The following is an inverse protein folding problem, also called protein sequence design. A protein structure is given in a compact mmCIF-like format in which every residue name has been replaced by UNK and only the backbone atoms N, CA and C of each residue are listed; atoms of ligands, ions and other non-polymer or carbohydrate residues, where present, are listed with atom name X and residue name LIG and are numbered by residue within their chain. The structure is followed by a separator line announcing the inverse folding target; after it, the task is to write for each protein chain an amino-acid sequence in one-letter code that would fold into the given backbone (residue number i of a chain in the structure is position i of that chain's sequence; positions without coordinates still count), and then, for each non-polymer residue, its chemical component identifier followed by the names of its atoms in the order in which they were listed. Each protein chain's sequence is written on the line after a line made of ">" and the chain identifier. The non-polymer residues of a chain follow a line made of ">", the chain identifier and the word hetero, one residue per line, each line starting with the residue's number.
data_IF_402286135367
#
_entry.id   IF_402286135367
#
_cell.length_a   1.000
_cell.length_b   1.000
_cell.length_c   1.000
_cell.angle_alpha   90.00
_cell.angle_beta   90.00
_cell.angle_gamma   90.00
#
_symmetry.space_group_name_H-M   'P 1'
#
loop_
_entity.id
_entity.type
_entity.pdbx_description
1 polymer ?
#
# COMPACT_ATOMS: atom_id res chain seq x y z
N UNK A 1 -23.46 -15.51 -17.19
CA UNK A 1 -22.19 -15.01 -16.17
C UNK A 1 -21.29 -15.27 -17.76
N UNK A 2 -20.16 -14.23 -18.16
CA UNK A 2 -19.21 -14.57 -18.84
C UNK A 2 -18.22 -15.79 -18.53
N UNK A 3 -17.79 -16.26 -19.62
CA UNK A 3 -17.21 -17.82 -20.06
C UNK A 3 -15.74 -17.55 -18.86
N UNK A 4 -14.96 -16.37 -19.47
CA UNK A 4 -13.87 -16.06 -18.66
C UNK A 4 -14.18 -15.86 -16.76
N UNK A 5 -15.18 -15.42 -16.48
CA UNK A 5 -15.45 -15.42 -14.68
C UNK A 5 -15.71 -16.56 -14.46
N UNK A 6 -16.14 -17.67 -15.45
CA UNK A 6 -16.66 -19.04 -14.96
C UNK A 6 -14.92 -19.74 -14.65
N UNK A 7 -14.22 -19.67 -15.43
CA UNK A 7 -12.90 -20.13 -15.51
C UNK A 7 -12.38 -19.12 -14.45
N UNK A 8 -12.59 -17.93 -14.08
CA UNK A 8 -11.77 -17.49 -12.45
C UNK A 8 -12.33 -17.94 -11.20
N UNK A 9 -13.76 -17.68 -11.45
CA UNK A 9 -14.59 -18.92 -10.30
C UNK A 9 -13.60 -20.49 -10.09
N UNK A 10 -13.70 -21.01 -11.09
CA UNK A 10 -13.41 -22.56 -11.08
C UNK A 10 -11.81 -22.84 -10.51
N UNK A 11 -10.98 -21.69 -10.74
CA UNK A 11 -9.59 -21.75 -10.98
C UNK A 11 -9.55 -21.44 -9.21
N UNK A 12 -9.87 -20.01 -8.96
CA UNK A 12 -9.76 -19.66 -7.78
C UNK A 12 -10.60 -20.85 -6.31
N UNK A 13 -10.78 -21.94 -6.88
CA UNK A 13 -11.32 -23.30 -6.12
C UNK A 13 -10.02 -24.35 -6.20
N UNK A 14 -9.07 -24.16 -7.16
CA UNK A 14 -7.35 -25.04 -7.48
C UNK A 14 -6.69 -23.96 -6.69
N UNK A 15 -6.30 -23.26 -6.65
CA UNK A 15 -5.59 -21.96 -6.18
C UNK A 15 -5.58 -21.99 -4.65
N UNK A 16 -4.62 -21.73 -3.90
CA UNK A 16 -5.08 -21.58 -2.27
C UNK A 16 -5.27 -19.96 -2.18
N UNK A 17 -6.01 -19.58 -1.67
CA UNK A 17 -6.14 -18.42 -0.83
C UNK A 17 -5.08 -17.56 -0.79
N UNK A 18 -4.72 -16.25 -1.39
CA UNK A 18 -3.52 -15.42 -1.25
C UNK A 18 -4.21 -14.43 0.28
N UNK A 19 -3.20 -14.67 1.41
CA UNK A 19 -4.00 -13.78 2.89
C UNK A 19 -3.41 -12.18 2.12
N UNK A 20 -5.10 -11.49 2.40
CA UNK A 20 -5.20 -10.20 1.73
C UNK A 20 -5.98 -9.32 3.02
N UNK A 21 -5.60 -8.18 3.06
CA UNK A 21 -5.72 -7.07 4.27
C UNK A 21 -7.38 -7.48 4.53
N UNK A 22 -8.10 -6.73 3.16
CA UNK A 22 -9.77 -6.64 3.07
C UNK A 22 -9.63 -8.13 4.00
N UNK A 23 -9.88 -9.32 3.59
CA UNK A 23 -10.27 -10.41 3.94
C UNK A 23 -9.90 -10.75 5.64
N UNK A 24 -9.17 -10.36 6.05
CA UNK A 24 -8.72 -10.34 7.23
C UNK A 24 -9.90 -9.45 8.23
N UNK A 25 -9.75 -7.94 7.95
CA UNK A 25 -10.27 -7.53 8.21
C UNK A 25 -12.12 -7.75 8.42
N UNK A 26 -12.65 -8.45 7.20
CA UNK A 26 -13.91 -8.91 7.32
C UNK A 26 -14.53 -10.17 8.16
N UNK A 27 -13.05 -10.73 8.26
CA UNK A 27 -13.31 -11.43 9.75
C UNK A 27 -12.84 -11.16 11.64
N UNK A 28 -12.83 -10.02 11.01
CA UNK A 28 -12.79 -9.18 12.47
C UNK A 28 -11.85 -9.74 13.51
N UNK A 29 -10.67 -9.79 12.56
CA UNK A 29 -9.16 -10.60 13.32
C UNK A 29 -8.07 -9.30 13.72
N UNK A 30 -8.14 -8.69 12.60
CA UNK A 30 -7.22 -6.93 13.01
C UNK A 30 -7.83 -6.48 12.53
N UNK A 31 -7.61 -5.27 12.17
CA UNK A 31 -7.64 -3.90 11.22
C UNK A 31 -6.17 -3.71 10.27
N UNK A 32 -6.72 -3.00 9.43
CA UNK A 32 -5.83 -2.72 8.52
C UNK A 32 -4.04 -2.55 8.55
N UNK A 33 -4.08 -1.35 9.49
CA UNK A 33 -2.88 -0.70 10.81
C UNK A 33 -2.55 -2.03 11.44
N UNK A 34 -3.12 -2.37 12.41
CA UNK A 34 -2.61 -3.53 13.12
C UNK A 34 -1.71 -4.40 12.16
N UNK A 35 -2.27 -5.35 10.94
CA UNK A 35 -1.89 -5.99 9.97
C UNK A 35 -0.34 -5.62 9.63
N UNK A 36 -0.60 -3.77 8.90
CA UNK A 36 0.58 -3.72 8.67
C UNK A 36 2.19 -3.29 9.19
N UNK A 37 1.42 -3.05 10.43
CA UNK A 37 2.66 -3.19 12.03
C UNK A 37 3.19 -4.46 12.68
N UNK A 38 2.41 -5.52 11.92
CA UNK A 38 3.14 -6.36 12.29
C UNK A 38 3.75 -7.05 11.26
N UNK A 39 3.29 -7.02 9.89
CA UNK A 39 4.38 -6.77 8.84
C UNK A 39 5.44 -5.75 8.70
N UNK A 40 5.36 -4.76 9.17
CA UNK A 40 6.47 -4.17 9.33
C UNK A 40 7.55 -4.53 8.93
N UNK A 41 8.64 -5.70 9.53
CA UNK A 41 9.95 -6.38 9.24
C UNK A 41 9.91 -6.47 8.20
N UNK A 42 9.15 -7.33 7.79
CA UNK A 42 8.92 -8.21 6.29
C UNK A 42 9.18 -6.95 5.23
N UNK A 43 8.48 -5.93 5.43
CA UNK A 43 8.43 -5.14 4.79
C UNK A 43 9.79 -4.42 4.09
N UNK A 44 10.77 -4.36 5.65
CA UNK A 44 11.96 -3.43 5.07
C UNK A 44 13.01 -4.41 4.89
N UNK A 45 13.15 -5.96 5.43
CA UNK A 45 13.56 -6.71 4.77
C UNK A 45 14.90 -7.10 3.50
N UNK A 46 14.34 -6.07 2.22
CA UNK A 46 14.97 -6.25 1.19
C UNK A 46 16.21 -5.26 1.48
N UNK A 47 15.89 -4.13 2.14
CA UNK A 47 16.42 -3.11 2.22
C UNK A 47 18.28 -3.12 3.18
N UNK A 48 17.18 -4.18 4.49
CA UNK A 48 18.99 -4.73 5.51
C UNK A 48 19.79 -5.64 4.95
N UNK A 49 19.53 -5.92 3.64
CA UNK A 49 20.51 -6.16 2.63
C UNK A 49 21.86 -5.34 2.49
N UNK A 50 21.37 -4.02 2.65
CA UNK A 50 22.48 -2.93 1.94
C UNK A 50 22.46 -1.89 2.95
N UNK A 51 21.64 -1.79 3.92
CA UNK A 51 21.28 -1.15 5.44
C UNK A 51 20.95 -1.60 6.52
N UNK A 52 21.41 -1.47 7.64
CA UNK A 52 21.44 -1.97 9.01
C UNK A 52 19.67 -0.73 9.63
N UNK A 53 18.50 -1.27 10.40
CA UNK A 53 17.49 -1.09 10.49
C UNK A 53 17.81 0.55 11.74
N UNK A 54 18.96 0.53 11.73
CA UNK A 54 19.69 1.15 12.98
C UNK A 54 19.88 2.87 12.15
N UNK A 55 20.84 2.53 10.86
CA UNK A 55 21.10 3.85 9.94
C UNK A 55 20.12 4.22 9.23
N UNK A 56 18.78 3.00 9.38
CA UNK A 56 17.44 3.63 8.24
C UNK A 56 16.59 4.34 9.22
N UNK A 57 16.62 3.98 10.77
CA UNK A 57 15.80 4.62 11.32
C UNK A 57 16.14 5.44 12.63
N UNK A 58 17.35 4.87 13.21
CA UNK A 58 17.66 5.73 14.47
C UNK A 58 17.49 6.93 14.96
N UNK A 59 17.09 7.92 15.23
CA UNK A 59 16.99 9.37 15.50
C UNK A 59 16.92 10.07 14.04
N UNK A 60 16.28 9.59 12.97
CA UNK A 60 15.96 9.56 11.81
C UNK A 60 14.60 10.45 11.48
N UNK A 61 14.51 11.63 10.78
CA UNK A 61 12.77 12.29 10.20
C UNK A 61 13.01 11.38 8.82
N UNK A 62 11.72 9.98 9.13
CA UNK A 62 11.24 9.55 8.18
C UNK A 62 10.09 9.77 7.41
N UNK A 63 9.81 9.86 6.61
CA UNK A 63 8.95 10.27 5.70
C UNK A 63 8.16 8.72 5.15
N UNK A 64 7.10 8.55 4.77
CA UNK A 64 6.72 7.24 3.85
C UNK A 64 5.43 7.54 3.27
N UNK A 65 5.88 7.61 2.23
CA UNK A 65 5.26 7.82 0.80
C UNK A 65 4.30 6.66 0.20
N UNK A 66 3.02 7.02 0.37
CA UNK A 66 1.78 5.81 0.44
C UNK A 66 1.69 5.07 1.50
N UNK A 67 1.46 5.54 2.66
CA UNK A 67 1.34 4.26 3.91
C UNK A 67 0.11 3.83 4.06
N UNK A 68 -0.52 3.95 3.58
CA UNK A 68 -2.05 3.48 3.62
C UNK A 68 -2.52 3.82 5.40
N UNK A 69 -2.99 2.69 5.96
CA UNK A 69 -3.44 2.80 7.31
C UNK A 69 -2.22 2.94 8.46
N UNK A 70 -1.08 3.22 8.04
CA UNK A 70 0.05 3.68 8.63
C UNK A 70 0.78 2.85 9.41
N UNK A 71 1.09 1.17 9.48
CA UNK A 71 1.05 0.62 10.46
C UNK A 71 1.96 0.06 10.25
N UNK A 72 2.73 -0.22 8.87
CA UNK A 72 4.10 0.45 8.66
C UNK A 72 5.26 1.93 9.47
N UNK A 73 4.51 2.62 8.86
CA UNK A 73 4.96 3.85 9.50
C UNK A 73 5.01 3.63 11.39
N UNK A 74 4.51 2.90 12.05
CA UNK A 74 4.37 2.71 13.24
C UNK A 74 5.32 2.13 13.83
N UNK A 75 5.60 1.07 12.69
CA UNK A 75 7.21 -0.14 13.10
C UNK A 75 8.01 0.65 12.84
N UNK A 76 8.13 1.94 11.77
CA UNK A 76 9.98 2.62 11.94
C UNK A 76 9.26 3.33 13.18
N UNK A 77 8.49 3.78 13.87
CA UNK A 77 8.41 4.46 14.99
C UNK A 77 9.46 3.66 15.96
N UNK A 78 8.85 2.27 15.86
CA UNK A 78 9.61 1.31 17.07
C UNK A 78 10.92 0.72 16.79
N UNK A 79 11.23 0.93 15.44
CA UNK A 79 12.81 1.01 15.43
C UNK A 79 13.60 1.84 15.65
N UNK A 80 12.91 3.38 16.57
CA UNK A 80 14.14 4.66 17.00
C UNK A 80 13.97 5.85 16.32
N UNK A 81 12.50 5.68 15.11
CA UNK A 81 12.64 6.78 14.29
C UNK A 81 12.30 7.94 15.33
N UNK A 82 13.05 9.27 15.05
CA UNK A 82 12.52 10.48 15.87
C UNK A 82 11.15 10.77 15.56
N UNK A 83 10.90 10.98 14.31
CA UNK A 83 9.67 11.47 14.09
C UNK A 83 9.40 10.63 12.70
N UNK A 84 7.66 9.59 12.36
CA UNK A 84 7.73 9.40 11.19
C UNK A 84 6.15 9.99 10.32
N UNK A 85 6.73 10.60 8.90
CA UNK A 85 5.22 11.56 8.89
C UNK A 85 5.13 9.91 7.43
N UNK A 86 3.57 9.84 7.60
CA UNK A 86 3.07 8.97 7.17
C UNK A 86 2.12 9.63 5.87
N UNK A 87 2.23 9.94 4.48
CA UNK A 87 1.30 10.35 3.85
C UNK A 87 0.65 9.36 2.77
N UNK A 88 -0.34 9.68 2.86
CA UNK A 88 -1.91 9.09 1.95
C UNK A 88 -2.56 10.17 1.58
N UNK A 89 -3.15 9.55 0.48
CA UNK A 89 -4.45 10.26 -0.21
C UNK A 89 -6.04 10.19 0.02
N UNK A 90 -5.86 8.91 0.95
CA UNK A 90 -7.14 7.86 1.41
C UNK A 90 -7.15 8.60 3.00
N UNK A 91 -8.05 9.48 3.20
CA UNK A 91 -8.42 10.20 4.40
C UNK A 91 -8.87 9.19 5.40
N UNK A 92 -9.54 8.42 5.14
CA UNK A 92 -10.24 7.29 6.04
C UNK A 92 -9.32 6.80 6.97
N UNK A 93 -8.34 6.32 6.62
CA UNK A 93 -7.13 5.98 6.90
C UNK A 93 -6.36 6.81 8.49
N UNK A 94 -6.64 7.96 8.36
CA UNK A 94 -6.31 8.85 9.38
C UNK A 94 -6.48 8.71 10.91
N UNK A 95 -8.17 8.45 10.89
CA UNK A 95 -8.24 7.59 12.18
C UNK A 95 -7.53 6.47 12.69
N UNK A 96 -7.83 5.53 11.71
CA UNK A 96 -7.23 4.65 12.28
C UNK A 96 -5.72 4.24 13.02
N UNK A 97 -4.84 4.81 11.43
CA UNK A 97 -3.77 5.04 11.75
C UNK A 97 -3.54 6.01 13.07
N UNK A 98 -3.85 6.73 13.74
CA UNK A 98 -3.85 7.57 14.84
C UNK A 98 -4.42 7.05 16.19
N UNK A 99 -5.24 6.11 16.29
CA UNK A 99 -5.72 5.69 16.92
C UNK A 99 -4.70 4.16 17.62
N UNK A 100 -3.85 3.58 16.22
CA UNK A 100 -2.79 2.28 16.88
C UNK A 100 -1.71 3.46 17.32
N UNK A 101 -1.42 4.68 16.78
CA UNK A 101 -0.74 5.74 17.14
C UNK A 101 -0.78 5.61 18.85
N UNK A 102 -1.60 5.94 19.20
CA UNK A 102 -2.02 6.24 20.67
C UNK A 102 -1.76 4.94 21.32
N UNK A 103 -2.05 3.82 20.91
CA UNK A 103 -2.04 2.17 21.61
C UNK A 103 -0.69 1.54 21.80
N UNK A 104 -0.09 2.06 20.55
CA UNK A 104 1.56 1.50 20.66
C UNK A 104 2.41 2.78 21.42
N UNK A 105 1.43 3.81 21.77
CA UNK A 105 2.73 4.97 22.21
C UNK A 105 3.36 6.12 21.42
N UNK A 106 3.28 6.42 20.11
CA UNK A 106 3.52 6.46 19.55
C UNK A 106 3.05 7.93 18.62
N UNK A 107 2.24 8.62 19.52
CA UNK A 107 1.75 9.75 19.24
C UNK A 107 2.13 11.03 19.01
N UNK A 108 3.05 10.72 19.72
CA UNK A 108 4.15 12.15 19.29
C UNK A 108 5.19 12.54 18.94
N UNK A 109 5.42 10.94 17.79
CA UNK A 109 6.50 10.34 17.09
C UNK A 109 5.86 10.13 15.74
N UNK A 110 4.51 10.66 15.51
CA UNK A 110 3.81 9.84 14.10
C UNK A 110 2.81 10.91 13.74
N UNK A 111 2.93 11.24 12.56
CA UNK A 111 2.58 12.29 12.24
C UNK A 111 1.19 11.42 10.84
N UNK A 112 0.20 11.59 10.65
CA UNK A 112 -0.67 11.46 9.07
C UNK A 112 -0.67 12.68 8.81
N UNK A 113 -1.06 12.80 7.26
CA UNK A 113 -1.08 13.84 6.56
C UNK A 113 -1.49 13.02 5.39
N UNK A 114 -3.37 13.58 5.18
CA UNK A 114 -4.05 13.16 3.84
C UNK A 114 -3.31 14.52 2.86
N UNK A 115 -2.44 13.92 1.87
CA UNK A 115 -1.67 14.62 0.76
C UNK A 115 -1.50 13.55 0.11
N UNK A 116 -1.74 14.55 -1.74
CA UNK A 116 -0.83 13.76 -2.94
C UNK A 116 0.45 13.86 -2.90
N UNK A 117 1.23 12.40 -3.25
CA UNK A 117 2.81 12.74 -3.49
C UNK A 117 3.26 13.65 -4.23
N UNK A 118 2.48 13.99 -5.21
CA UNK A 118 3.04 14.61 -6.08
C UNK A 118 3.78 15.94 -5.62
N UNK A 119 2.93 16.38 -4.65
CA UNK A 119 3.47 18.07 -3.95
C UNK A 119 3.22 18.07 -2.65
N UNK A 120 3.92 17.55 -1.63
CA UNK A 120 3.67 17.80 -0.52
C UNK A 120 4.22 18.90 0.44
N UNK A 121 3.44 19.09 1.89
CA UNK A 121 3.71 20.88 2.03
C UNK A 121 4.69 20.66 3.62
N UNK A 122 6.09 20.31 2.50
CA UNK A 122 6.85 19.82 3.80
C UNK A 122 8.29 20.86 2.66
N UNK A 123 9.16 21.60 3.24
CA UNK A 123 10.21 22.46 2.97
C UNK A 123 11.29 21.19 2.34
N UNK A 124 12.18 21.73 1.55
CA UNK A 124 13.23 20.93 0.99
C UNK A 124 14.47 20.50 2.19
N UNK A 125 14.66 20.04 1.62
CA UNK A 125 15.61 18.83 3.05
C UNK A 125 15.07 18.15 4.12
N UNK A 126 13.88 17.72 4.14
CA UNK A 126 13.52 17.66 5.92
C UNK A 126 13.37 16.55 5.66
N UNK A 127 14.30 15.48 5.65
CA UNK A 127 13.56 14.30 5.75
C UNK A 127 15.22 13.48 5.64
N UNK A 128 15.38 12.42 6.52
CA UNK A 128 16.76 11.49 6.86
C UNK A 128 16.53 10.37 5.45
N UNK A 129 15.37 9.91 5.75
CA UNK A 129 15.13 8.42 5.27
C UNK A 129 13.41 8.95 4.74
N UNK A 130 13.73 8.06 3.47
CA UNK A 130 12.16 8.16 2.81
C UNK A 130 11.93 6.88 2.41
N UNK A 131 10.46 6.55 2.45
CA UNK A 131 10.17 5.15 1.99
C UNK A 131 8.89 5.02 0.88
N UNK A 132 8.95 4.00 -0.17
CA UNK A 132 8.27 4.08 -0.75
C UNK A 132 7.72 2.21 -0.90
N UNK A 133 7.02 1.70 -0.21
CA UNK A 133 6.71 0.12 -0.01
C UNK A 133 5.80 0.31 -0.40
N UNK A 134 5.36 -1.03 -1.65
CA UNK A 134 4.21 -1.00 -2.43
C UNK A 134 3.54 0.10 -3.02
N UNK A 135 3.97 1.26 -3.49
CA UNK A 135 3.26 2.47 -3.57
C UNK A 135 3.47 2.87 -4.72
N UNK A 136 4.77 2.71 -5.85
CA UNK A 136 5.38 2.91 -6.88
C UNK A 136 4.61 2.54 -7.86
N UNK A 137 3.69 1.24 -7.79
CA UNK A 137 2.79 0.77 -8.97
C UNK A 137 1.69 1.22 -8.87
N UNK A 138 1.32 2.20 -7.96
CA UNK A 138 -0.15 2.93 -7.38
C UNK A 138 0.30 4.40 -8.19
N UNK A 139 1.02 5.16 -8.73
CA UNK A 139 0.94 6.27 -8.89
C UNK A 139 0.80 6.60 -10.10
N UNK A 140 0.06 7.48 -10.74
CA UNK A 140 -0.06 7.81 -12.44
C UNK A 140 1.21 8.68 -12.83
N UNK A 141 1.87 9.35 -12.01
CA UNK A 141 3.42 9.76 -12.83
C UNK A 141 4.52 9.88 -11.51
N UNK A 142 4.78 8.45 -12.14
CA UNK A 142 6.32 8.17 -11.22
C UNK A 142 7.28 9.18 -11.27
N UNK A 143 7.63 9.75 -12.40
CA UNK A 143 8.22 11.12 -12.38
C UNK A 143 8.29 12.20 -11.64
N UNK A 144 7.53 12.23 -11.35
CA UNK A 144 6.41 13.68 -10.54
C UNK A 144 6.74 13.25 -9.21
N UNK A 145 6.68 11.83 -8.78
CA UNK A 145 6.43 11.43 -7.12
C UNK A 145 8.16 11.78 -6.73
N UNK A 146 9.02 10.80 -7.69
CA UNK A 146 10.52 10.73 -7.67
C UNK A 146 11.25 12.06 -7.43
N UNK A 147 10.82 12.91 -8.05
CA UNK A 147 11.17 14.52 -8.31
C UNK A 147 11.14 15.17 -6.54
N UNK A 148 9.18 15.04 -6.38
CA UNK A 148 9.35 15.62 -5.03
C UNK A 148 9.57 14.52 -3.64
N UNK A 149 10.23 13.70 -3.79
CA UNK A 149 11.16 12.85 -3.03
C UNK A 149 12.61 13.16 -2.85
N UNK A 150 13.00 13.28 -4.06
CA UNK A 150 14.61 14.38 -4.47
C UNK A 150 14.44 15.55 -3.61
N UNK A 151 13.48 16.42 -3.59
CA UNK A 151 13.54 17.95 -3.39
C UNK A 151 13.24 17.49 -1.91
N UNK A 152 12.26 16.63 -1.04
CA UNK A 152 12.49 16.30 0.45
C UNK A 152 13.45 15.86 1.43
N UNK A 153 14.24 14.80 0.29
CA UNK A 153 15.67 14.24 1.10
C UNK A 153 16.29 15.13 1.34
N UNK A 154 17.01 14.53 2.41
CA UNK A 154 18.37 15.61 3.06
C UNK A 154 19.41 14.76 1.67
N UNK A 155 20.50 16.01 1.67
CA UNK A 155 21.87 15.40 0.85
C UNK A 155 22.61 14.21 1.37
N UNK A 156 22.74 13.88 3.05
CA UNK A 156 23.07 12.53 3.30
C UNK A 156 21.58 11.61 3.66
N UNK A 157 20.22 11.36 3.38
CA UNK A 157 19.46 10.92 2.94
C UNK A 157 19.34 9.70 1.73
N UNK A 158 18.72 8.89 2.48
CA UNK A 158 18.42 7.99 1.43
C UNK A 158 17.02 7.68 1.21
N UNK A 159 16.92 7.41 0.08
CA UNK A 159 15.41 6.52 -0.32
C UNK A 159 15.33 5.56 -0.64
N UNK A 160 14.71 4.70 -0.29
CA UNK A 160 14.01 3.25 -0.29
C UNK A 160 12.83 2.99 -1.10
N UNK A 161 13.02 2.06 -2.01
CA UNK A 161 11.47 2.04 -3.20
C UNK A 161 11.47 0.23 -3.24
N UNK A 162 10.62 -0.09 -2.96
CA UNK A 162 10.24 -1.25 -3.23
C UNK A 162 8.59 -1.19 -3.69
N UNK A 163 8.61 -2.16 -5.12
CA UNK A 163 7.21 -2.56 -5.55
C UNK A 163 7.30 -4.09 -6.02
N UNK A 164 6.27 -4.70 -6.26
CA UNK A 164 5.99 -5.89 -7.49
C UNK A 164 5.97 -5.37 -8.52
N UNK A 165 6.59 -6.01 -9.64
CA UNK A 165 6.72 -5.50 -11.00
C UNK A 165 5.16 -5.95 -11.48
N UNK A 166 5.24 -5.75 -12.75
CA UNK A 166 3.73 -5.83 -13.74
C UNK A 166 3.64 -7.57 -13.55
N UNK A 167 4.69 -8.42 -13.98
CA UNK A 167 4.80 -9.83 -14.42
C UNK A 167 5.13 -10.86 -13.08
N UNK A 168 4.68 -9.86 -12.27
CA UNK A 168 4.63 -10.57 -10.91
C UNK A 168 3.47 -11.87 -11.00
N UNK A 169 3.61 -12.68 -10.21
CA UNK A 169 2.04 -13.81 -9.73
C UNK A 169 1.31 -12.91 -9.27
N UNK A 170 1.20 -12.28 -8.60
CA UNK A 170 0.02 -10.75 -8.03
C UNK A 170 0.04 -9.90 -8.98
N UNK A 171 0.87 -9.19 -10.17
CA UNK A 171 0.50 -7.88 -10.42
C UNK A 171 -0.15 -7.31 -11.12
N UNK A 172 -1.58 -8.26 -11.29
CA UNK A 172 -2.77 -7.60 -11.09
C UNK A 172 -3.82 -7.19 -10.17
N UNK A 173 -2.88 -6.92 -8.64
CA UNK A 173 -3.34 -6.69 -7.68
C UNK A 173 -5.32 -7.01 -7.17
N UNK A 174 -5.09 -7.84 -7.82
CA UNK A 174 -6.67 -8.72 -7.74
C UNK A 174 -6.80 -9.51 -7.00
N UNK A 175 -5.67 -10.21 -6.14
CA UNK A 175 -5.60 -11.35 -5.26
C UNK A 175 -6.49 -11.13 -3.80
N UNK A 176 -6.86 -10.70 -3.40
CA UNK A 176 -8.12 -10.57 -2.37
C UNK A 176 -9.25 -11.50 -2.63
N UNK A 177 -9.76 -11.53 -3.96
CA UNK A 177 -10.24 -12.10 -4.81
C UNK A 177 -10.34 -13.33 -5.85
N UNK A 178 -9.14 -13.25 -6.79
CA UNK A 178 -8.56 -13.48 -7.76
C UNK A 178 -7.89 -14.54 -7.10
N UNK A 179 -7.64 -15.86 -6.77
CA UNK A 179 -6.05 -16.44 -6.75
C UNK A 179 -5.42 -16.86 -7.53
N UNK A 180 -5.90 -17.11 -8.90
CA UNK A 180 -4.93 -17.43 -10.18
C UNK A 180 -3.88 -16.44 -10.16
N UNK A 181 -3.00 -17.22 -10.23
CA UNK A 181 -1.42 -16.42 -10.65
C UNK A 181 -1.63 -16.19 -12.00
N UNK A 182 -0.77 -14.60 -12.34
CA UNK A 182 -0.69 -14.10 -13.75
C UNK A 182 -2.16 -14.21 -14.31
N UNK A 183 -2.74 -13.78 -13.61
CA UNK A 183 -4.76 -13.65 -14.31
C UNK A 183 -4.51 -12.98 -15.20
N UNK A 184 -3.88 -11.56 -15.21
CA UNK A 184 -3.23 -10.64 -16.00
C UNK A 184 -2.79 -10.90 -17.38
N UNK A 185 -2.32 -11.99 -17.40
CA UNK A 185 -1.48 -12.47 -18.83
C UNK A 185 -2.32 -13.29 -20.31
N UNK A 186 -3.67 -14.07 -18.94
CA UNK A 186 -4.21 -14.85 -19.50
C UNK A 186 -5.90 -13.71 -19.85
N UNK A 187 -6.42 -13.41 -19.33
CA UNK A 187 -7.41 -12.26 -19.79
C UNK A 187 -7.16 -11.17 -19.80
N UNK A 188 -8.03 -10.42 -20.80
CA UNK A 188 -8.09 -8.68 -20.53
C UNK A 188 -8.76 -8.37 -19.58
N UNK A 189 -8.69 -6.73 -19.83
CA UNK A 189 -8.79 -6.14 -18.23
C UNK A 189 -10.67 -6.43 -18.30
N UNK A 190 -10.92 -5.66 -19.22
CA UNK A 190 -12.60 -6.11 -19.13
C UNK A 190 -13.05 -7.03 -18.92
N UNK A 191 -12.28 -8.34 -19.25
CA UNK A 191 -12.68 -10.22 -18.19
C UNK A 191 -12.39 -9.89 -16.77
N UNK A 192 -11.41 -9.40 -16.81
CA UNK A 192 -10.75 -9.13 -15.07
C UNK A 192 -11.63 -8.09 -14.29
N UNK A 193 -12.42 -7.10 -14.69
CA UNK A 193 -13.06 -5.84 -14.17
C UNK A 193 -14.52 -6.35 -13.95
N UNK A 194 -14.72 -7.39 -15.03
CA UNK A 194 -16.50 -8.45 -14.91
C UNK A 194 -16.33 -9.19 -13.71
N UNK A 195 -15.20 -10.05 -13.73
CA UNK A 195 -15.25 -11.19 -12.93
C UNK A 195 -15.24 -10.96 -11.29
N UNK A 196 -13.77 -9.35 -11.13
CA UNK A 196 -13.89 -8.79 -10.11
C UNK A 196 -15.36 -8.13 -8.98
N UNK A 197 -15.86 -7.49 -10.05
CA UNK A 197 -17.31 -7.21 -9.94
C UNK A 197 -18.36 -8.16 -9.46
N UNK A 198 -18.08 -9.47 -9.88
CA UNK A 198 -19.34 -10.54 -9.26
C UNK A 198 -18.41 -11.51 -8.54
N UNK A 199 -17.21 -11.21 -8.13
CA UNK A 199 -16.66 -11.93 -6.52
C UNK A 199 -16.61 -10.94 -5.71
N UNK A 200 -17.05 -9.62 -5.60
CA UNK A 200 -16.39 -8.69 -4.75
C UNK A 200 -18.41 -8.20 -4.12
N UNK A 201 -19.29 -8.69 -5.21
CA UNK A 201 -20.69 -8.96 -4.93
C UNK A 201 -20.88 -9.46 -3.59
N UNK A 202 -21.72 -8.56 -2.84
CA UNK A 202 -22.50 -8.98 -1.71
C UNK A 202 -21.13 -8.62 -0.76
N UNK A 203 -19.86 -8.85 -0.72
CA UNK A 203 -19.48 -8.75 0.63
C UNK A 203 -19.37 -7.45 0.83
N UNK A 204 -19.02 -7.14 2.49
CA UNK A 204 -19.35 -6.45 3.38
C UNK A 204 -18.51 -4.79 2.68
N UNK A 205 -17.62 -5.17 2.17
CA UNK A 205 -16.75 -4.02 1.92
C UNK A 205 -16.50 -3.80 0.50
N UNK A 206 -17.97 -4.51 -0.43
CA UNK A 206 -17.70 -4.44 -1.82
C UNK A 206 -17.48 -3.02 -2.35
N UNK A 207 -18.04 -1.68 -1.81
CA UNK A 207 -17.74 -0.51 -1.97
C UNK A 207 -16.64 -0.10 -2.54
N UNK A 208 -15.75 -0.35 -1.44
CA UNK A 208 -14.92 -0.08 -0.77
C UNK A 208 -13.55 -0.64 -1.86
N UNK A 209 -13.93 -1.95 -1.94
CA UNK A 209 -13.03 -2.55 -3.13
C UNK A 209 -13.20 -2.40 -4.39
N UNK A 210 -14.34 -1.69 -4.70
CA UNK A 210 -14.35 -1.16 -6.17
C UNK A 210 -14.19 0.04 -6.30
N UNK A 211 -14.34 1.01 -5.36
CA UNK A 211 -13.54 2.20 -5.59
C UNK A 211 -11.77 2.57 -5.48
N UNK A 212 -11.46 1.65 -4.77
CA UNK A 212 -9.73 0.74 -4.53
C UNK A 212 -9.14 0.24 -6.17
N UNK A 213 -9.72 -0.96 -6.58
CA UNK A 213 -9.48 -1.34 -7.52
C UNK A 213 -9.72 -0.81 -8.95
N UNK A 214 -10.75 -0.21 -8.88
CA UNK A 214 -11.34 0.02 -10.49
C UNK A 214 -11.51 1.67 -10.83
N UNK A 215 -10.08 2.25 -11.46
CA UNK A 215 -10.69 3.47 -11.86
C UNK A 215 -11.28 3.53 -13.37
N UNK A 216 -11.49 4.61 -13.72
CA UNK A 216 -12.53 5.39 -14.74
C UNK A 216 -11.66 6.16 -15.48
N UNK A 217 -11.60 6.00 -17.48
CA UNK A 217 -10.77 6.88 -17.97
C UNK A 217 -11.52 7.90 -18.37
N UNK A 218 -11.50 8.64 -19.20
CA UNK A 218 -12.32 10.06 -19.29
C UNK A 218 -13.28 9.53 -20.62
N UNK A 219 -13.26 8.04 -21.09
CA UNK A 219 -14.87 7.84 -21.46
C UNK A 219 -15.62 7.10 -20.33
N UNK A 220 -15.28 7.13 -19.18
CA UNK A 220 -16.21 6.55 -18.43
C UNK A 220 -15.90 4.89 -18.09
N UNK A 221 -15.12 4.45 -19.13
CA UNK A 221 -14.83 2.94 -19.14
C UNK A 221 -14.09 2.55 -17.94
N UNK A 222 -14.24 1.47 -17.20
CA UNK A 222 -13.72 0.84 -16.10
C UNK A 222 -12.43 0.52 -16.36
N UNK A 223 -11.85 0.60 -15.68
CA UNK A 223 -10.42 -0.51 -15.81
C UNK A 223 -9.64 -1.01 -14.60
#
# INVERSE_FOLDING_TARGET
>A
MAISTAIIKFTNKIFPKVVHPFNLQNQGTETYAQWQYRKGGDTIRFFLEARTAEEMFRGRQVLDMGCGAAGKSLYYCSLGAEKVTGVEIVAHYEQEANALAEELGFADRFQFVCASAFELPFPDNSFDTIIMNDFMEHVSDPARTLKEALRLIRPTGAIYINFPPYYHPTGAHLSDVINMPWVHLFFTENMLVKAYKELVKGLPDEKERLELRLSRDENGREY
#
